data_IF_075102003748
#
_entry.id   IF_075102003748
#
_cell.length_a   1.000
_cell.length_b   1.000
_cell.length_c   1.000
_cell.angle_alpha   90.00
_cell.angle_beta   90.00
_cell.angle_gamma   90.00
#
_symmetry.space_group_name_H-M   'P 1'
#
loop_
_entity.id
_entity.type
_entity.pdbx_description
1 polymer ?
#
# COMPACT_ATOMS: atom_id res chain seq x y z
N UNK A 1 -1.92 1.34 -14.29
CA UNK A 1 -1.32 2.30 -13.48
C UNK A 1 0.90 1.04 -14.45
N UNK A 2 0.87 0.01 -14.04
CA UNK A 2 1.93 -0.54 -14.95
C UNK A 2 1.97 -0.22 -16.31
N UNK A 3 1.05 -0.26 -17.12
CA UNK A 3 1.23 0.09 -18.60
C UNK A 3 1.24 1.79 -19.13
N UNK A 4 0.33 2.33 -18.34
CA UNK A 4 1.12 3.63 -18.32
C UNK A 4 2.54 4.09 -17.94
N UNK A 5 3.16 3.38 -16.73
CA UNK A 5 4.33 4.06 -16.63
C UNK A 5 5.11 3.03 -18.13
N UNK A 6 4.98 2.24 -18.23
CA UNK A 6 5.54 1.35 -19.67
C UNK A 6 5.58 2.37 -20.59
N UNK A 7 4.58 2.75 -20.79
CA UNK A 7 3.79 3.56 -22.32
C UNK A 7 4.97 5.13 -21.94
N UNK A 8 5.12 5.73 -20.92
CA UNK A 8 5.96 7.30 -20.97
C UNK A 8 6.83 7.12 -22.06
N UNK A 9 7.06 8.40 -22.80
CA UNK A 9 8.06 8.52 -23.13
C UNK A 9 9.88 8.19 -22.76
N UNK A 10 9.55 8.84 -21.58
CA UNK A 10 10.19 8.54 -20.55
C UNK A 10 9.95 8.17 -18.87
N UNK A 11 10.18 6.63 -18.80
CA UNK A 11 9.40 6.24 -17.89
C UNK A 11 10.29 6.01 -16.74
N UNK A 12 9.87 6.07 -15.74
CA UNK A 12 10.28 6.44 -14.19
C UNK A 12 11.38 5.23 -13.89
N UNK A 13 12.11 5.40 -13.54
CA UNK A 13 13.63 4.44 -12.92
C UNK A 13 12.32 3.28 -11.76
N UNK A 14 11.57 3.11 -11.30
CA UNK A 14 10.39 2.86 -9.93
C UNK A 14 9.50 3.50 -9.76
N UNK A 15 8.45 2.96 -9.68
CA UNK A 15 6.69 3.25 -9.44
C UNK A 15 6.45 2.25 -8.00
N UNK A 16 5.68 3.03 -7.72
CA UNK A 16 4.65 2.10 -6.58
C UNK A 16 3.39 3.21 -5.91
N UNK A 17 3.18 2.11 -4.54
CA UNK A 17 2.46 2.82 -3.73
C UNK A 17 2.79 3.87 -2.48
N UNK A 18 2.39 4.86 -1.77
CA UNK A 18 2.29 5.41 -0.51
C UNK A 18 0.71 5.44 0.25
N UNK A 19 0.99 5.72 1.23
CA UNK A 19 0.17 5.74 2.24
C UNK A 19 -1.28 4.73 1.96
N UNK A 20 -2.14 5.15 1.96
CA UNK A 20 -3.71 4.08 2.02
C UNK A 20 -4.84 4.29 3.15
N UNK A 21 -5.29 3.42 3.32
CA UNK A 21 -6.11 3.06 4.89
C UNK A 21 -5.73 1.98 6.01
N UNK A 22 -5.04 0.72 5.24
CA UNK A 22 -4.19 0.30 5.95
C UNK A 22 -3.05 -0.55 5.16
N UNK A 23 -2.19 -1.24 6.51
CA UNK A 23 -1.13 -1.73 5.60
C UNK A 23 -1.11 -3.07 4.85
N UNK A 24 -2.09 -3.64 4.86
CA UNK A 24 -3.07 -4.48 4.13
C UNK A 24 -3.22 -3.98 2.48
N UNK A 25 -4.41 -3.25 2.89
CA UNK A 25 -4.36 -2.50 1.18
C UNK A 25 -3.02 -2.01 0.36
N UNK A 26 -2.33 -1.73 0.80
CA UNK A 26 -1.12 -1.29 0.16
C UNK A 26 -0.26 -2.08 -0.42
N UNK A 27 -0.70 -3.95 0.21
CA UNK A 27 -0.06 -4.81 -0.30
C UNK A 27 -0.91 -5.61 -1.59
N UNK A 28 -2.12 -5.36 -1.09
CA UNK A 28 -3.24 -5.63 -2.37
C UNK A 28 -2.69 -4.78 -3.68
N UNK A 29 -2.47 -3.45 -3.93
CA UNK A 29 -1.81 -3.14 -4.95
C UNK A 29 -0.46 -3.33 -5.25
N UNK A 30 0.48 -3.80 -4.27
CA UNK A 30 1.50 -4.14 -4.76
C UNK A 30 1.06 -5.65 -5.51
N UNK A 31 0.71 -6.23 -5.05
CA UNK A 31 0.25 -7.82 -5.67
C UNK A 31 0.02 -7.00 -7.21
N UNK A 32 -1.38 -6.62 -7.10
CA UNK A 32 -1.70 -6.23 -8.51
C UNK A 32 -0.30 -5.48 -9.32
N UNK A 33 0.21 -4.43 -8.99
CA UNK A 33 1.54 -4.15 -10.00
C UNK A 33 2.56 -5.61 -10.47
N UNK A 34 2.46 -6.34 -9.41
CA UNK A 34 3.36 -7.42 -9.35
C UNK A 34 2.73 -8.41 -10.55
N UNK A 35 1.67 -8.71 -10.56
CA UNK A 35 0.53 -9.52 -11.53
C UNK A 35 0.93 -9.08 -12.99
N UNK A 36 1.26 -8.61 -13.15
CA UNK A 36 1.64 -7.14 -14.57
C UNK A 36 3.04 -7.10 -14.95
N UNK A 37 3.33 -8.93 -14.63
CA UNK A 37 4.72 -8.94 -14.66
C UNK A 37 5.78 -7.93 -15.10
N UNK A 38 5.77 -6.51 -14.18
CA UNK A 38 6.70 -5.36 -14.79
C UNK A 38 8.26 -5.98 -14.03
N UNK A 39 9.16 -5.72 -14.79
CA UNK A 39 10.60 -5.71 -13.77
C UNK A 39 11.05 -4.15 -13.84
N UNK A 40 10.23 -2.88 -13.49
CA UNK A 40 10.25 -2.23 -12.86
C UNK A 40 10.36 -2.14 -11.38
N UNK A 41 11.66 -1.51 -10.71
CA UNK A 41 11.49 -1.63 -9.30
C UNK A 41 9.56 -1.15 -8.57
N UNK A 42 8.78 -1.82 -7.92
CA UNK A 42 7.81 -1.60 -7.18
C UNK A 42 8.56 -1.16 -5.82
N UNK A 43 7.99 0.17 -5.24
CA UNK A 43 7.96 0.54 -4.39
C UNK A 43 6.85 0.64 -3.65
N UNK A 44 6.61 -0.44 -2.27
CA UNK A 44 5.66 -0.05 -1.15
C UNK A 44 5.87 0.92 0.13
N UNK A 45 4.90 2.00 0.34
CA UNK A 45 5.41 2.88 1.90
C UNK A 45 4.13 2.54 2.63
N UNK A 46 3.89 1.66 3.71
CA UNK A 46 2.30 1.49 3.87
C UNK A 46 2.12 2.91 5.44
N UNK A 47 0.93 2.76 5.35
CA UNK A 47 0.79 3.76 7.02
C UNK A 47 0.91 2.71 8.23
N UNK A 48 1.26 2.98 9.66
CA UNK A 48 1.39 2.38 10.79
C UNK A 48 0.08 2.35 11.41
N UNK A 49 -0.68 1.73 10.96
CA UNK A 49 -2.07 1.18 11.67
C UNK A 49 -2.81 2.25 10.73
N UNK A 50 -4.44 1.39 10.67
CA UNK A 50 -5.21 2.41 10.31
C UNK A 50 -5.29 4.08 10.65
N UNK A 51 -5.55 4.80 10.39
CA UNK A 51 -6.11 6.50 10.49
C UNK A 51 -7.75 6.04 11.26
N UNK A 52 -6.91 6.89 12.51
CA UNK A 52 -8.23 7.14 13.69
C UNK A 52 -8.42 8.42 13.95
N UNK A 53 -9.84 8.94 13.81
CA UNK A 53 -9.81 10.54 14.58
C UNK A 53 -9.92 10.46 15.56
N UNK A 54 -9.40 11.20 16.51
CA UNK A 54 -9.45 11.35 18.29
C UNK A 54 -9.40 12.71 17.78
N UNK A 55 -10.35 13.29 18.91
CA UNK A 55 -9.98 14.64 19.64
C UNK A 55 -9.57 15.87 18.42
N UNK A 56 -10.19 15.49 17.22
CA UNK A 56 -10.14 16.31 15.99
C UNK A 56 -8.74 16.05 15.39
N UNK A 57 -7.84 15.04 15.43
CA UNK A 57 -6.66 14.85 14.62
C UNK A 57 -6.63 13.79 14.39
N UNK A 58 -5.80 13.16 13.40
CA UNK A 58 -5.60 11.68 12.75
C UNK A 58 -4.62 11.28 13.70
N UNK A 59 -4.90 10.04 13.96
CA UNK A 59 -3.61 9.29 14.92
C UNK A 59 -3.88 7.84 14.40
N UNK A 60 -2.22 7.31 14.11
CA UNK A 60 -2.33 6.09 13.98
C UNK A 60 -1.61 5.49 15.28
N UNK A 61 -1.91 4.41 15.10
CA UNK A 61 -1.72 2.95 16.55
C UNK A 61 -1.26 1.64 15.94
N UNK A 62 -0.93 1.30 14.98
CA UNK A 62 0.21 0.62 14.45
C UNK A 62 1.41 0.17 15.05
N UNK A 63 2.00 -0.97 15.75
CA UNK A 63 2.92 -1.13 16.30
C UNK A 63 4.03 -1.28 15.55
N UNK A 64 5.32 -0.74 16.31
CA UNK A 64 6.63 -1.44 14.95
C UNK A 64 6.61 -2.79 14.83
N UNK A 65 6.30 -3.67 15.35
CA UNK A 65 6.23 -5.19 14.98
C UNK A 65 5.20 -5.26 14.01
N UNK A 66 3.90 -4.85 13.86
CA UNK A 66 2.94 -4.64 12.34
C UNK A 66 4.00 -4.06 11.33
N UNK A 67 4.81 -3.29 11.50
CA UNK A 67 5.61 -2.72 10.26
C UNK A 67 6.79 -3.45 9.87
N UNK A 68 7.29 -4.19 10.75
CA UNK A 68 8.03 -5.40 10.30
C UNK A 68 7.38 -6.45 9.65
N UNK A 69 6.61 -6.88 10.13
CA UNK A 69 4.97 -7.95 9.20
C UNK A 69 5.13 -7.17 7.75
N UNK A 70 4.59 -6.60 7.43
CA UNK A 70 4.61 -5.38 6.81
C UNK A 70 5.45 -5.49 5.38
N UNK A 71 6.55 -5.16 6.57
CA UNK A 71 8.16 -5.25 5.64
C UNK A 71 8.11 -6.49 4.38
N UNK A 72 8.48 -7.38 5.19
CA UNK A 72 8.41 -8.85 4.70
C UNK A 72 7.56 -9.02 3.85
N UNK A 73 6.14 -9.32 4.36
CA UNK A 73 5.10 -9.37 3.03
C UNK A 73 5.53 -8.42 1.74
N UNK A 74 5.36 -6.89 1.94
CA UNK A 74 5.85 -5.93 0.52
C UNK A 74 6.89 -6.66 -0.07
N UNK A 75 8.33 -6.96 0.48
CA UNK A 75 9.15 -7.63 -0.03
C UNK A 75 8.81 -8.84 -0.87
N UNK A 76 8.38 -9.76 -0.23
CA UNK A 76 7.45 -10.93 -0.91
C UNK A 76 6.34 -10.96 -1.91
N UNK A 77 5.75 -9.80 -1.59
CA UNK A 77 4.57 -9.32 -2.56
C UNK A 77 5.52 -8.95 -4.15
N UNK A 78 6.61 -8.63 -4.08
CA UNK A 78 7.47 -7.89 -4.84
C UNK A 78 8.11 -7.07 -5.23
N UNK A 79 7.96 -6.04 -3.49
CA UNK A 79 8.46 -4.71 -3.70
C UNK A 79 10.15 -4.60 -3.63
N UNK A 80 10.32 -3.79 -3.91
CA UNK A 80 12.11 -3.63 -3.93
C UNK A 80 12.14 -2.32 -2.97
N UNK A 81 11.69 -1.72 -2.95
CA UNK A 81 11.65 -0.40 -1.90
C UNK A 81 10.64 -0.46 -1.13
N UNK A 82 11.14 -0.18 0.17
CA UNK A 82 9.74 -0.30 1.22
C UNK A 82 10.09 0.36 2.07
N UNK A 83 9.30 1.02 2.86
CA UNK A 83 9.39 1.97 3.67
C UNK A 83 8.02 2.22 4.40
N UNK A 84 7.98 3.48 4.97
CA UNK A 84 6.63 3.70 5.94
C UNK A 84 6.04 5.19 5.73
N UNK A 85 4.65 5.22 5.41
CA UNK A 85 3.55 6.72 5.31
C UNK A 85 3.69 7.48 6.39
N UNK A 86 1.85 7.57 6.71
CA UNK A 86 1.83 8.32 8.16
C UNK A 86 1.87 7.29 9.53
N UNK A 87 1.88 7.87 10.57
CA UNK A 87 2.38 7.33 11.75
C UNK A 87 3.57 6.46 11.55
N UNK A 88 4.44 6.55 10.65
CA UNK A 88 6.07 5.54 10.89
C UNK A 88 6.88 6.68 11.36
N UNK A 89 7.11 6.15 12.05
CA UNK A 89 8.27 6.40 13.57
C UNK A 89 10.01 5.64 12.99
N UNK A 90 11.00 6.40 13.52
CA UNK A 90 12.42 5.53 13.73
C UNK A 90 12.19 4.13 13.99
N UNK A 91 11.05 3.98 15.17
CA UNK A 91 11.53 2.62 15.72
C UNK A 91 11.00 1.70 14.56
N UNK A 92 9.65 1.84 13.84
CA UNK A 92 9.02 0.98 13.16
C UNK A 92 10.14 0.86 11.94
N UNK A 93 10.40 1.68 11.05
CA UNK A 93 11.63 1.60 10.40
C UNK A 93 13.08 0.58 11.14
N UNK A 94 13.21 0.94 12.45
CA UNK A 94 14.52 -0.06 12.80
C UNK A 94 13.63 -1.72 13.04
N UNK A 95 12.44 -2.09 13.20
CA UNK A 95 11.89 -3.29 12.83
C UNK A 95 11.50 -3.42 11.71
N UNK A 96 11.06 -2.73 10.44
CA UNK A 96 11.39 -2.73 9.08
C UNK A 96 12.36 -3.35 8.60
N UNK A 97 14.00 -2.80 8.96
CA UNK A 97 14.86 -3.32 8.78
C UNK A 97 15.30 -4.49 9.34
N UNK A 98 15.22 -5.14 10.72
CA UNK A 98 15.34 -5.73 11.11
C UNK A 98 14.44 -7.16 10.36
N UNK A 99 13.38 -7.37 10.35
CA UNK A 99 12.26 -8.11 9.63
C UNK A 99 13.13 -8.36 8.22
N UNK A 100 13.58 -7.50 7.40
CA UNK A 100 13.96 -7.88 5.99
C UNK A 100 15.32 -8.72 5.92
N UNK A 101 16.14 -8.14 7.42
CA UNK A 101 17.16 -8.59 7.53
C UNK A 101 16.88 -10.50 7.66
N UNK A 102 16.84 -10.32 8.85
CA UNK A 102 16.60 -11.49 9.18
C UNK A 102 15.60 -12.90 8.64
N UNK A 103 14.68 -12.66 8.24
CA UNK A 103 13.43 -13.25 7.82
C UNK A 103 13.98 -13.59 6.16
N UNK A 104 13.90 -14.96 5.90
CA UNK A 104 14.27 -15.67 4.55
C UNK A 104 13.25 -14.81 3.58
N UNK A 105 13.26 -14.70 2.35
CA UNK A 105 12.02 -14.65 1.25
C UNK A 105 11.38 -15.61 1.04
N UNK A 106 9.92 -15.55 1.30
CA UNK A 106 9.10 -16.06 0.87
C UNK A 106 8.19 -16.59 -0.22
N UNK A 107 7.23 -17.07 -0.71
CA UNK A 107 6.97 -17.02 -1.70
C UNK A 107 5.91 -15.95 -2.17
N UNK A 108 4.85 -15.64 -3.02
CA UNK A 108 4.30 -14.41 -3.01
C UNK A 108 2.97 -14.67 -1.89
N UNK A 109 2.65 -13.78 -1.05
CA UNK A 109 1.40 -13.91 -0.03
C UNK A 109 -0.03 -14.12 -0.74
N UNK A 110 -0.39 -14.71 -0.23
CA UNK A 110 -2.15 -14.56 -0.76
C UNK A 110 -3.26 -13.80 0.36
N UNK A 111 -3.84 -13.07 -0.01
CA UNK A 111 -4.98 -12.17 0.55
C UNK A 111 -5.16 -12.61 1.94
N UNK A 112 -5.54 -13.46 1.97
CA UNK A 112 -6.07 -14.15 3.34
C UNK A 112 -4.77 -14.05 4.48
N UNK A 113 -3.51 -14.25 3.65
CA UNK A 113 -2.13 -14.12 4.80
C UNK A 113 -1.70 -12.75 5.15
N UNK A 114 -1.87 -12.04 4.17
CA UNK A 114 -1.93 -10.79 4.32
C UNK A 114 -2.97 -10.18 5.35
N UNK A 115 -4.07 -10.89 4.66
CA UNK A 115 -5.57 -10.37 5.94
C UNK A 115 -4.80 -10.65 7.79
N UNK A 116 -4.75 -12.25 7.56
CA UNK A 116 -4.33 -12.37 9.07
C UNK A 116 -3.07 -11.66 9.72
N UNK A 117 -2.42 -11.17 8.70
CA UNK A 117 -0.69 -10.70 9.62
C UNK A 117 -1.15 -9.29 9.44
N UNK A 118 -1.87 -8.38 8.66
CA UNK A 118 -1.85 -7.10 9.09
C UNK A 118 -3.42 -6.52 9.26
N UNK A 119 -4.09 -7.33 9.10
CA UNK A 119 -5.46 -6.77 9.89
C UNK A 119 -6.45 -6.67 8.55
N UNK A 120 -7.74 -6.80 8.26
CA UNK A 120 -8.65 -6.48 7.19
C UNK A 120 -8.57 -5.65 6.11
N UNK A 121 -8.84 -6.09 5.35
CA UNK A 121 -8.44 -4.69 4.08
C UNK A 121 -10.02 -3.70 4.17
N UNK A 122 -9.76 -2.95 4.08
CA UNK A 122 -10.90 -1.60 3.94
C UNK A 122 -11.98 -1.42 3.09
N UNK A 123 -11.54 -2.02 1.26
CA UNK A 123 -12.70 -2.45 0.56
C UNK A 123 -12.61 -3.91 -0.09
N UNK A 124 -14.02 -4.42 -0.24
CA UNK A 124 -14.13 -5.48 -0.66
C UNK A 124 -13.37 -6.32 -2.18
N UNK A 125 -12.82 -4.78 -3.16
CA UNK A 125 -12.53 -5.19 -4.13
C UNK A 125 -11.38 -3.82 -4.25
N UNK A 126 -10.45 -4.54 -5.35
CA UNK A 126 -9.36 -3.80 -5.72
C UNK A 126 -10.12 -2.21 -6.79
N UNK A 127 -10.95 -2.59 -6.97
CA UNK A 127 -11.45 -1.04 -7.68
C UNK A 127 -10.88 -1.16 -9.21
N UNK A 128 -10.43 -2.62 -9.64
CA UNK A 128 -10.30 -2.88 -11.13
C UNK A 128 -10.99 -3.53 -11.78
N UNK A 129 -12.47 -4.35 -11.74
CA UNK A 129 -12.94 -4.94 -12.01
C UNK A 129 -14.26 -4.07 -12.76
N UNK A 130 -14.64 -4.66 -13.51
CA UNK A 130 -15.54 -4.03 -14.92
C UNK A 130 -16.98 -3.90 -13.80
N UNK A 131 -17.09 -3.01 -13.05
CA UNK A 131 -18.36 -2.71 -12.24
C UNK A 131 -19.24 -1.55 -13.17
N UNK A 132 -20.19 -2.43 -13.78
CA UNK A 132 -21.14 -1.85 -14.79
C UNK A 132 -22.48 -0.46 -13.42
N UNK A 133 -21.58 -0.01 -12.79
CA UNK A 133 -21.74 0.98 -11.29
C UNK A 133 -20.38 1.26 -10.83
N UNK A 134 -19.96 2.44 -12.12
CA UNK A 134 -19.03 3.44 -11.22
C UNK A 134 -19.74 4.47 -10.27
N UNK A 135 -18.96 4.72 -9.24
CA UNK A 135 -19.23 5.54 -8.59
C UNK A 135 -20.11 7.33 -9.04
N UNK A 136 -21.25 7.32 -8.99
CA UNK A 136 -21.76 8.75 -9.08
C UNK A 136 -21.44 9.51 -9.07
N UNK A 137 -20.50 10.81 -10.02
CA UNK A 137 -19.79 11.75 -10.12
C UNK A 137 -20.80 12.74 -9.83
N UNK A 138 -20.66 12.85 -8.22
CA UNK A 138 -21.33 13.97 -7.93
C UNK A 138 -21.02 15.35 -8.57
N UNK A 139 -21.78 16.05 -9.14
CA UNK A 139 -21.51 16.95 -10.17
C UNK A 139 -20.86 18.50 -8.90
N UNK A 140 -19.70 18.15 -9.63
CA UNK A 140 -19.37 19.81 -9.04
C UNK A 140 -19.88 20.65 -8.88
N UNK A 141 -20.49 21.40 -7.58
CA UNK A 141 -21.31 22.63 -7.59
C UNK A 141 -20.19 23.81 -7.86
N UNK A 142 -20.36 24.29 -9.27
CA UNK A 142 -19.49 25.78 -9.32
C UNK A 142 -20.02 26.85 -8.24
N UNK A 143 -18.95 26.96 -7.72
CA UNK A 143 -19.07 28.23 -6.82
C UNK A 143 -19.59 29.32 -7.35
N UNK A 144 -20.72 30.15 -7.46
CA UNK A 144 -21.32 31.13 -7.72
C UNK A 144 -20.38 32.38 -7.72
N UNK A 145 -19.31 32.76 -8.16
CA UNK A 145 -19.02 34.07 -7.67
C UNK A 145 -20.00 35.30 -7.67
N UNK A 146 -20.23 35.65 -6.53
CA UNK A 146 -20.88 37.23 -6.56
C UNK A 146 -20.10 37.91 -5.96
#
# INVERSE_FOLDING_TARGET
>A
MVELVESLPNPPLAFGANCGTGASDILRTVLGFAAQGTERPIISKGNAGIPKFVDGHIHYDGPPLLMGDYAALARDAGARIVGGCCGTTPEHLRRMRDALDSRPRGERPTLEQIAAALGAFTSASDGTGESDGGPDRRPRRGRRRG
#
